data_IF_226326069656
#
_entry.id   IF_226326069656
#
_cell.length_a   1.000
_cell.length_b   1.000
_cell.length_c   1.000
_cell.angle_alpha   90.00
_cell.angle_beta   90.00
_cell.angle_gamma   90.00
#
_symmetry.space_group_name_H-M   'P 1'
#
loop_
_entity.id
_entity.type
_entity.pdbx_description
1 polymer ?
#
# COMPACT_ATOMS: atom_id res chain seq x y z
N UNK A 1 -20.06 24.03 23.29
CA UNK A 1 -18.74 24.61 23.28
C UNK A 1 -18.44 23.58 21.80
N UNK A 2 -18.55 24.35 20.85
CA UNK A 2 -18.54 23.30 19.71
C UNK A 2 -16.73 22.99 19.38
N UNK A 3 -16.31 21.94 20.21
CA UNK A 3 -14.69 21.92 19.44
C UNK A 3 -14.72 21.51 17.92
N UNK A 4 -13.96 22.75 17.18
CA UNK A 4 -14.09 22.98 16.17
C UNK A 4 -12.14 21.46 15.90
N UNK A 5 -12.69 20.42 15.36
CA UNK A 5 -11.74 19.47 14.85
C UNK A 5 -10.91 19.94 13.41
N UNK A 6 -9.40 20.21 13.95
CA UNK A 6 -9.09 20.53 12.86
C UNK A 6 -8.45 18.95 12.05
N UNK A 7 -8.58 19.47 10.71
CA UNK A 7 -7.86 18.83 9.64
C UNK A 7 -6.75 17.92 9.67
N UNK A 8 -5.67 18.61 10.76
CA UNK A 8 -4.75 18.38 11.61
C UNK A 8 -5.26 16.65 12.03
N UNK A 9 -5.78 16.90 12.99
CA UNK A 9 -6.98 15.66 14.04
C UNK A 9 -7.39 14.52 13.52
N UNK A 10 -7.28 14.15 11.99
CA UNK A 10 -7.67 13.27 11.43
C UNK A 10 -6.21 12.50 10.93
N UNK A 11 -5.33 12.70 11.41
CA UNK A 11 -3.90 11.83 11.54
C UNK A 11 -3.30 12.04 10.10
N UNK A 12 -3.23 12.93 9.12
CA UNK A 12 -2.92 13.20 7.73
C UNK A 12 -1.24 12.73 7.67
N UNK A 13 -0.99 13.21 8.81
CA UNK A 13 0.80 13.12 8.95
C UNK A 13 0.71 11.60 9.30
N UNK A 14 0.07 10.75 9.57
CA UNK A 14 0.78 9.47 9.63
C UNK A 14 0.32 8.63 8.43
N UNK A 15 -0.56 8.99 7.64
CA UNK A 15 -1.15 8.59 6.33
C UNK A 15 -0.18 9.25 5.37
N UNK A 16 0.83 10.05 5.48
CA UNK A 16 1.46 10.90 4.84
C UNK A 16 2.91 9.94 4.75
N UNK A 17 3.37 9.26 6.52
CA UNK A 17 3.98 8.72 6.10
C UNK A 17 4.16 7.29 5.79
N UNK A 18 3.01 6.69 6.28
CA UNK A 18 2.76 5.45 5.57
C UNK A 18 3.05 5.70 4.17
N UNK A 19 2.23 6.81 3.73
CA UNK A 19 2.13 6.53 2.10
C UNK A 19 3.78 6.90 1.18
N UNK A 20 4.78 7.64 1.90
CA UNK A 20 5.74 7.62 1.49
C UNK A 20 6.85 6.53 1.85
N UNK A 21 6.75 6.18 2.94
CA UNK A 21 7.30 4.20 2.69
C UNK A 21 6.78 3.73 1.84
N UNK A 22 5.63 3.55 1.26
CA UNK A 22 5.28 2.52 0.23
C UNK A 22 5.43 3.24 -1.25
N UNK A 23 5.69 4.23 -0.84
CA UNK A 23 6.23 5.27 -2.11
C UNK A 23 7.76 4.72 -2.48
N UNK A 24 8.47 4.52 -1.43
CA UNK A 24 9.87 4.20 -1.56
C UNK A 24 10.22 3.03 -1.87
N UNK A 25 9.56 1.76 -1.24
CA UNK A 25 9.55 0.39 -1.44
C UNK A 25 9.18 0.38 -2.61
N UNK A 26 7.91 0.86 -3.47
CA UNK A 26 7.30 0.21 -4.75
C UNK A 26 8.28 0.87 -5.23
N UNK A 27 9.25 2.04 -5.16
CA UNK A 27 9.87 2.76 -6.39
C UNK A 27 11.23 1.83 -6.23
N UNK A 28 11.85 1.44 -5.14
CA UNK A 28 12.90 0.45 -4.76
C UNK A 28 13.46 -0.71 -5.54
N UNK A 29 11.77 -1.51 -5.41
CA UNK A 29 11.00 -2.70 -6.19
C UNK A 29 11.44 -2.72 -7.09
N UNK A 30 10.02 -1.56 -7.81
CA UNK A 30 10.39 -1.39 -9.47
C UNK A 30 11.71 -1.06 -10.36
N UNK A 31 12.91 -0.12 -9.66
CA UNK A 31 13.79 -0.03 -10.08
C UNK A 31 14.96 -1.07 -10.22
N UNK A 32 14.57 -1.94 -8.77
CA UNK A 32 15.70 -3.54 -9.15
C UNK A 32 14.92 -4.35 -10.21
N UNK A 33 13.35 -4.32 -10.31
CA UNK A 33 13.28 -5.25 -11.32
C UNK A 33 13.72 -4.72 -12.90
N UNK A 34 13.00 -3.42 -13.06
CA UNK A 34 13.58 -2.99 -14.54
C UNK A 34 15.23 -3.29 -15.05
N UNK A 35 16.31 -2.43 -13.55
CA UNK A 35 17.63 -3.35 -13.88
C UNK A 35 17.56 -4.76 -14.04
N UNK A 36 17.23 -5.61 -13.35
CA UNK A 36 17.02 -7.00 -13.59
C UNK A 36 16.93 -7.35 -14.92
N UNK A 37 15.15 -6.95 -15.69
CA UNK A 37 15.01 -7.28 -17.06
C UNK A 37 16.28 -6.73 -18.02
N UNK A 38 16.35 -5.43 -17.51
CA UNK A 38 17.39 -4.52 -18.37
C UNK A 38 18.76 -5.35 -18.66
N UNK A 39 19.11 -6.16 -17.80
CA UNK A 39 20.76 -7.00 -17.80
C UNK A 39 20.57 -8.42 -18.37
N UNK A 40 19.02 -8.86 -18.06
CA UNK A 40 18.97 -10.29 -18.61
C UNK A 40 17.80 -10.25 -19.99
N UNK A 41 18.66 -10.62 -21.21
CA UNK A 41 17.79 -11.16 -22.35
C UNK A 41 16.83 -12.35 -21.94
N UNK A 42 17.11 -12.84 -20.88
CA UNK A 42 16.82 -14.07 -20.83
C UNK A 42 15.54 -13.29 -19.76
N UNK A 43 15.16 -12.65 -19.09
CA UNK A 43 14.39 -12.39 -18.37
C UNK A 43 12.87 -11.67 -19.17
N UNK A 44 13.39 -10.86 -20.11
CA UNK A 44 12.95 -9.71 -21.09
C UNK A 44 12.07 -10.66 -22.03
N UNK A 45 12.32 -11.99 -22.66
CA UNK A 45 11.74 -12.39 -23.19
C UNK A 45 11.28 -13.43 -22.31
N UNK A 46 11.07 -14.33 -21.12
CA UNK A 46 10.31 -14.97 -20.24
C UNK A 46 8.86 -13.85 -20.30
N UNK A 47 9.68 -12.44 -19.86
CA UNK A 47 8.15 -11.79 -19.69
C UNK A 47 7.24 -10.98 -21.04
N UNK A 48 8.12 -11.07 -22.01
CA UNK A 48 7.31 -10.79 -23.07
C UNK A 48 6.20 -12.36 -23.85
N UNK A 49 6.89 -13.28 -24.20
CA UNK A 49 6.37 -14.72 -24.21
C UNK A 49 5.10 -15.15 -23.07
N UNK A 50 5.47 -15.10 -21.94
CA UNK A 50 4.43 -15.27 -20.62
C UNK A 50 4.45 -14.55 -19.18
N UNK A 51 4.04 -13.31 -19.50
CA UNK A 51 3.75 -12.71 -18.73
C UNK A 51 3.06 -13.30 -17.31
N UNK A 52 2.58 -13.98 -17.66
CA UNK A 52 1.75 -14.61 -16.61
C UNK A 52 2.87 -16.07 -15.66
N UNK A 53 3.17 -16.19 -16.67
CA UNK A 53 4.59 -17.32 -15.76
C UNK A 53 5.64 -16.20 -14.94
N UNK A 54 6.10 -15.21 -16.08
CA UNK A 54 6.99 -14.18 -14.72
C UNK A 54 6.46 -13.59 -13.73
N UNK A 55 5.08 -13.37 -13.78
CA UNK A 55 4.72 -13.24 -12.69
C UNK A 55 4.05 -13.97 -11.36
N UNK A 56 4.27 -15.47 -11.79
CA UNK A 56 4.31 -16.66 -10.66
C UNK A 56 5.33 -16.87 -10.31
N UNK A 57 6.63 -16.80 -11.28
CA UNK A 57 7.65 -16.69 -10.94
C UNK A 57 8.51 -15.35 -9.49
N UNK A 58 8.31 -14.34 -10.01
CA UNK A 58 8.21 -13.45 -8.89
C UNK A 58 7.78 -13.57 -7.99
N UNK A 59 6.33 -14.03 -8.13
CA UNK A 59 5.34 -14.11 -6.86
C UNK A 59 6.08 -15.50 -6.19
N UNK A 60 7.00 -16.42 -6.41
CA UNK A 60 7.41 -17.49 -5.62
C UNK A 60 8.73 -17.44 -5.18
N UNK A 61 9.44 -16.24 -5.83
CA UNK A 61 10.87 -15.85 -5.22
C UNK A 61 10.40 -14.31 -4.15
N UNK A 62 9.55 -13.76 -4.24
CA UNK A 62 9.04 -12.91 -3.32
C UNK A 62 8.50 -13.68 -1.59
N UNK A 63 7.55 -14.57 -1.93
CA UNK A 63 7.47 -15.75 -0.95
C UNK A 63 8.51 -16.43 -0.27
N UNK A 64 9.25 -16.55 -0.89
CA UNK A 64 10.53 -17.52 -1.05
C UNK A 64 11.70 -16.57 0.14
N UNK A 65 11.84 -14.99 -0.24
CA UNK A 65 12.54 -14.17 0.22
C UNK A 65 11.97 -13.85 1.73
N UNK A 66 10.39 -13.88 1.82
CA UNK A 66 10.04 -13.51 3.27
C UNK A 66 9.63 -14.41 4.18
N UNK A 67 9.62 -16.33 4.22
CA UNK A 67 9.83 -17.40 4.04
C UNK A 67 10.97 -18.32 3.65
N UNK A 68 12.06 -17.68 3.80
CA UNK A 68 12.58 -19.13 3.54
C UNK A 68 12.78 -20.74 4.15
N UNK A 69 12.84 -20.87 5.25
CA UNK A 69 12.13 -22.19 6.51
C UNK A 69 10.81 -22.77 5.40
N UNK A 70 10.16 -21.93 5.12
CA UNK A 70 8.31 -22.81 4.83
C UNK A 70 8.78 -22.64 3.34
N UNK A 71 9.98 -23.18 2.36
CA UNK A 71 9.85 -23.05 0.73
C UNK A 71 11.29 -23.13 0.61
N UNK A 72 11.80 -24.49 1.54
CA UNK A 72 12.93 -25.05 1.38
C UNK A 72 13.67 -25.21 0.15
N UNK A 73 12.34 -25.89 -0.86
CA UNK A 73 13.00 -26.13 -2.34
C UNK A 73 13.14 -25.24 -2.76
N UNK A 74 12.48 -23.75 -3.15
CA UNK A 74 12.81 -22.52 -3.69
C UNK A 74 13.87 -22.10 -3.77
N UNK A 75 14.25 -21.99 -1.86
CA UNK A 75 15.13 -21.33 -1.10
C UNK A 75 16.46 -22.34 -2.07
N UNK A 76 16.20 -23.46 -1.85
CA UNK A 76 17.81 -24.60 -2.56
C UNK A 76 18.14 -23.89 -3.59
N UNK A 77 16.90 -23.88 -4.37
CA UNK A 77 16.79 -23.70 -6.39
C UNK A 77 17.64 -21.93 -6.10
N UNK A 78 17.25 -21.62 -5.62
CA UNK A 78 17.41 -19.91 -5.74
C UNK A 78 19.18 -19.84 -5.30
N UNK A 79 19.44 -20.12 -3.99
CA UNK A 79 20.78 -20.18 -3.70
C UNK A 79 21.87 -20.56 -4.48
N UNK A 80 21.23 -21.59 -5.08
CA UNK A 80 22.26 -22.73 -6.07
C UNK A 80 22.37 -21.91 -7.58
N UNK A 81 21.31 -21.45 -7.86
CA UNK A 81 21.31 -20.51 -9.06
C UNK A 81 22.35 -18.98 -9.42
N UNK A 82 21.99 -18.76 -8.09
CA UNK A 82 23.13 -17.18 -7.89
C UNK A 82 23.66 -16.97 -7.34
N UNK A 83 24.30 -18.24 -6.87
CA UNK A 83 25.76 -18.91 -5.69
C UNK A 83 25.65 -17.52 -4.81
N UNK A 84 24.60 -17.48 -4.01
CA UNK A 84 24.45 -16.79 -3.12
C UNK A 84 24.69 -18.05 -1.30
N UNK A 85 25.44 -17.17 -0.70
CA UNK A 85 25.52 -17.81 0.66
C UNK A 85 23.88 -18.23 1.36
N UNK A 86 23.82 -19.38 1.86
CA UNK A 86 22.80 -19.29 2.89
C UNK A 86 22.38 -18.51 4.00
N UNK A 87 23.50 -18.14 4.37
CA UNK A 87 23.56 -16.68 5.42
C UNK A 87 23.37 -15.37 5.38
N UNK A 88 23.77 -15.53 3.74
CA UNK A 88 23.44 -13.98 3.15
C UNK A 88 22.17 -13.73 3.14
N UNK A 89 21.31 -14.62 2.51
CA UNK A 89 20.03 -14.66 2.21
C UNK A 89 19.46 -14.91 3.25
N UNK A 90 19.21 -15.30 4.46
CA UNK A 90 18.63 -15.34 5.57
C UNK A 90 18.75 -13.27 5.96
N UNK A 91 19.71 -12.95 5.90
CA UNK A 91 19.74 -11.56 6.24
C UNK A 91 19.21 -10.65 5.54
N UNK A 92 19.22 -10.90 4.38
CA UNK A 92 18.54 -10.40 3.02
C UNK A 92 16.95 -10.47 3.37
N UNK A 93 16.18 -11.42 4.14
CA UNK A 93 15.30 -12.14 4.38
C UNK A 93 14.44 -11.74 5.43
N UNK A 94 15.65 -11.17 6.73
CA UNK A 94 15.47 -10.60 7.69
C UNK A 94 15.22 -8.96 7.29
N UNK A 95 16.00 -8.66 6.76
CA UNK A 95 15.66 -6.58 6.35
C UNK A 95 14.22 -7.04 5.39
N UNK A 96 14.18 -7.97 4.90
CA UNK A 96 12.46 -7.29 4.05
C UNK A 96 11.15 -7.45 4.58
N UNK A 97 12.07 -8.43 5.37
CA UNK A 97 10.83 -8.69 6.90
C UNK A 97 10.41 -7.02 7.75
N UNK A 98 11.72 -6.93 8.38
CA UNK A 98 11.54 -5.73 8.72
C UNK A 98 10.85 -4.25 8.16
N UNK A 99 11.11 -4.50 6.75
CA UNK A 99 10.67 -3.80 5.83
C UNK A 99 9.13 -3.54 5.59
N UNK A 100 8.78 -4.89 5.51
CA UNK A 100 7.07 -5.15 5.42
C UNK A 100 6.42 -4.97 7.34
N UNK A 101 7.06 -5.01 7.93
CA UNK A 101 6.68 -5.00 9.34
C UNK A 101 6.11 -3.88 9.76
N UNK A 102 7.18 -2.72 9.10
CA UNK A 102 7.34 -1.36 9.31
C UNK A 102 6.18 -0.86 8.67
N UNK A 103 6.28 -1.82 7.24
CA UNK A 103 5.20 -0.37 6.03
C UNK A 103 3.36 -0.61 6.86
N UNK A 104 3.24 -2.08 6.84
CA UNK A 104 1.98 -2.42 7.42
C UNK A 104 1.88 -2.01 8.88
N UNK A 105 2.74 -1.96 9.58
CA UNK A 105 2.62 -1.63 10.82
C UNK A 105 2.36 0.40 10.71
N UNK A 106 2.98 0.57 9.71
CA UNK A 106 2.88 2.52 10.00
C UNK A 106 1.42 2.49 8.76
N UNK A 107 1.06 1.96 7.81
CA UNK A 107 -0.31 1.43 7.64
C UNK A 107 -1.72 1.57 8.56
N UNK A 108 -1.39 0.22 9.84
CA UNK A 108 -2.39 0.43 10.77
C UNK A 108 -2.16 1.71 11.91
N UNK A 109 -0.92 2.43 12.15
CA UNK A 109 -1.14 3.63 13.04
C UNK A 109 -1.31 4.35 12.15
N UNK A 110 -1.38 4.82 10.43
CA UNK A 110 -2.11 5.79 10.33
C UNK A 110 -3.96 5.28 10.17
N UNK A 111 -4.34 4.13 10.03
CA UNK A 111 -6.06 3.91 9.96
C UNK A 111 -6.23 3.74 11.36
N UNK A 112 -5.33 3.91 12.35
CA UNK A 112 -6.13 4.05 13.90
C UNK A 112 -6.03 5.53 13.90
N UNK A 113 -5.00 6.62 13.57
CA UNK A 113 -5.12 7.43 14.00
C UNK A 113 -6.39 8.28 13.36
N UNK A 114 -6.40 7.55 11.98
CA UNK A 114 -8.03 8.37 11.07
C UNK A 114 -9.57 7.89 11.84
N UNK A 115 -9.45 6.62 12.19
CA UNK A 115 -10.71 5.99 13.16
C UNK A 115 -10.61 6.98 13.98
N UNK A 116 -9.66 7.43 15.03
CA UNK A 116 -9.75 7.99 16.51
C UNK A 116 -10.24 9.25 15.97
N UNK A 117 -10.29 10.48 14.69
CA UNK A 117 -9.69 11.47 14.66
C UNK A 117 -11.58 11.55 13.66
N UNK A 118 -12.24 10.69 13.17
CA UNK A 118 -13.37 10.42 12.57
C UNK A 118 -14.50 10.55 13.70
N UNK A 119 -14.21 9.32 14.83
CA UNK A 119 -15.01 9.16 15.59
C UNK A 119 -15.41 10.09 16.52
N UNK A 120 -13.87 11.09 16.68
CA UNK A 120 -14.20 12.50 17.36
C UNK A 120 -15.37 13.19 16.48
N UNK A 121 -15.18 13.75 15.65
CA UNK A 121 -16.21 14.11 14.36
C UNK A 121 -17.54 13.55 14.65
N UNK A 122 -18.06 12.34 14.61
CA UNK A 122 -19.22 11.62 14.56
C UNK A 122 -19.91 11.63 16.09
N UNK A 123 -18.74 11.99 17.14
CA UNK A 123 -19.75 12.00 18.23
C UNK A 123 -19.90 13.60 18.95
N UNK A 124 -18.82 14.46 17.77
CA UNK A 124 -19.95 15.95 18.19
C UNK A 124 -20.62 16.12 17.03
N UNK A 125 -21.05 15.90 15.69
CA UNK A 125 -21.80 15.97 14.74
C UNK A 125 -22.30 14.90 14.24
N UNK A 126 -24.00 14.24 14.45
CA UNK A 126 -24.21 12.86 14.34
C UNK A 126 -24.96 12.89 12.98
N UNK A 127 -24.54 12.84 11.82
CA UNK A 127 -24.73 12.75 10.30
C UNK A 127 -24.64 11.59 9.90
N UNK A 128 -25.73 10.95 8.38
CA UNK A 128 -25.13 9.97 7.73
C UNK A 128 -23.79 10.59 6.99
N UNK A 129 -23.37 11.69 6.88
CA UNK A 129 -21.94 11.79 6.15
C UNK A 129 -20.89 11.45 6.98
N UNK A 130 -21.35 11.92 8.95
CA UNK A 130 -20.56 11.33 9.94
C UNK A 130 -20.32 9.79 9.75
N UNK A 131 -21.20 9.09 9.93
CA UNK A 131 -21.45 8.04 9.76
C UNK A 131 -20.85 7.25 8.67
N UNK A 132 -20.80 7.81 7.58
CA UNK A 132 -20.34 7.18 6.57
C UNK A 132 -18.62 7.09 6.21
N UNK A 133 -18.15 8.61 6.57
CA UNK A 133 -16.70 8.62 7.14
C UNK A 133 -16.09 7.63 8.16
N UNK A 134 -17.50 7.18 9.24
CA UNK A 134 -16.87 6.23 10.35
C UNK A 134 -16.90 5.21 9.15
N UNK A 135 -17.35 4.51 8.52
CA UNK A 135 -17.55 3.71 7.77
C UNK A 135 -15.86 3.64 6.83
N UNK A 136 -15.53 4.39 6.71
CA UNK A 136 -14.06 4.54 5.84
C UNK A 136 -13.45 4.63 6.38
N UNK A 137 -12.65 5.05 7.20
CA UNK A 137 -11.87 5.04 8.46
C UNK A 137 -12.03 3.65 9.38
N UNK A 138 -13.44 2.61 9.11
CA UNK A 138 -13.30 1.48 9.69
C UNK A 138 -12.64 0.25 8.66
N UNK A 139 -13.03 0.57 7.91
CA UNK A 139 -12.94 -0.33 6.76
C UNK A 139 -11.15 -0.11 6.35
N UNK A 140 -10.45 1.01 6.40
CA UNK A 140 -9.16 1.91 6.58
C UNK A 140 -8.60 0.43 7.43
N UNK A 141 -9.14 0.60 8.78
CA UNK A 141 -8.53 0.28 9.78
C UNK A 141 -8.30 -1.42 9.93
N UNK A 142 -10.15 -2.13 9.38
CA UNK A 142 -10.01 -3.67 9.07
C UNK A 142 -8.76 -3.86 7.96
N UNK A 143 -8.73 -3.26 7.07
CA UNK A 143 -8.25 -3.65 5.95
C UNK A 143 -6.40 -3.79 6.09
N UNK A 144 -5.91 -2.58 7.04
CA UNK A 144 -4.79 -2.53 7.82
C UNK A 144 -4.46 -3.71 8.69
N UNK A 145 -4.98 -3.72 9.57
CA UNK A 145 -5.19 -4.85 10.10
C UNK A 145 -5.00 -6.53 9.58
N UNK A 146 -6.18 -6.58 8.60
CA UNK A 146 -6.05 -8.00 7.87
C UNK A 146 -4.91 -8.05 7.12
N UNK A 147 -4.29 -6.71 6.50
CA UNK A 147 -3.06 -6.88 5.80
C UNK A 147 -1.89 -7.63 6.74
N UNK A 148 -1.76 -7.37 8.31
CA UNK A 148 -0.74 -7.56 9.23
C UNK A 148 -0.98 -9.28 9.52
N UNK A 149 -2.49 -9.70 9.70
CA UNK A 149 -2.47 -10.79 9.66
C UNK A 149 -1.67 -11.85 8.39
N UNK A 150 -1.83 -10.95 7.33
CA UNK A 150 -1.33 -11.60 6.75
C UNK A 150 0.08 -11.60 6.08
N UNK A 151 0.64 -10.87 6.86
CA UNK A 151 2.32 -10.82 7.03
C UNK A 151 2.34 -11.70 8.08
N UNK A 152 1.80 -11.98 9.23
CA UNK A 152 1.81 -12.84 10.18
C UNK A 152 1.89 -14.25 9.77
N UNK A 153 0.72 -14.53 8.93
CA UNK A 153 0.54 -15.45 8.11
C UNK A 153 1.99 -16.06 7.32
N UNK A 154 2.15 -15.50 6.46
CA UNK A 154 3.44 -15.27 5.19
C UNK A 154 4.89 -15.92 6.33
N UNK A 155 4.70 -15.19 7.29
CA UNK A 155 5.88 -15.51 8.35
C UNK A 155 6.20 -16.54 8.80
N UNK A 156 5.09 -17.35 9.34
CA UNK A 156 4.37 -18.68 9.90
C UNK A 156 3.99 -20.05 9.90
N UNK A 157 3.54 -19.92 8.00
CA UNK A 157 2.92 -20.99 7.30
C UNK A 157 3.16 -20.76 5.87
N UNK A 158 2.88 -21.98 4.93
CA UNK A 158 3.40 -22.09 3.64
C UNK A 158 2.01 -21.45 2.95
N UNK A 159 2.10 -20.35 2.68
CA UNK A 159 1.21 -19.62 1.56
C UNK A 159 1.35 -19.35 0.34
N UNK A 160 0.97 -20.35 -0.53
CA UNK A 160 1.23 -19.56 -1.87
C UNK A 160 0.50 -18.42 -2.39
N UNK A 161 1.76 -17.59 -3.11
CA UNK A 161 0.84 -16.34 -3.36
C UNK A 161 0.28 -15.97 -4.75
N UNK A 162 -0.40 -14.99 -4.30
CA UNK A 162 -2.10 -14.96 -5.74
C UNK A 162 -1.26 -13.80 -6.37
N UNK A 163 -1.17 -14.48 -7.38
CA UNK A 163 -1.03 -13.60 -9.09
C UNK A 163 -2.21 -13.42 -9.94
N UNK A 164 -2.91 -11.94 -9.42
CA UNK A 164 -3.82 -10.98 -10.07
C UNK A 164 -3.05 -10.89 -11.55
N UNK A 165 -4.19 -10.88 -12.09
CA UNK A 165 -4.31 -10.05 -13.53
C UNK A 165 -3.16 -8.87 -13.87
N UNK A 166 -3.66 -8.20 -12.90
CA UNK A 166 -2.68 -6.92 -12.68
C UNK A 166 -1.21 -6.96 -12.84
N UNK A 167 -0.57 -7.95 -11.97
CA UNK A 167 0.51 -7.92 -12.22
C UNK A 167 0.91 -8.25 -13.56
N UNK A 168 0.32 -9.11 -14.21
CA UNK A 168 0.61 -9.79 -15.80
C UNK A 168 0.44 -8.54 -16.26
N UNK A 169 -0.25 -7.60 -16.12
CA UNK A 169 -0.72 -6.40 -16.84
C UNK A 169 0.84 -5.34 -16.81
N UNK A 170 1.20 -5.49 -15.54
CA UNK A 170 2.38 -4.43 -14.92
C UNK A 170 3.96 -4.87 -15.96
N UNK A 171 3.61 -6.28 -15.37
CA UNK A 171 4.68 -7.01 -16.46
C UNK A 171 4.73 -6.89 -18.08
N UNK A 172 4.42 -6.95 -18.84
CA UNK A 172 3.73 -6.82 -19.99
C UNK A 172 4.13 -5.69 -20.42
N UNK A 173 3.95 -4.21 -19.86
CA UNK A 173 4.89 -2.70 -20.12
C UNK A 173 5.61 -2.53 -20.12
N UNK A 174 6.05 -2.02 -21.01
CA UNK A 174 7.45 -1.33 -21.39
C UNK A 174 8.11 -1.04 -19.81
N UNK A 175 7.48 -0.39 -18.61
CA UNK A 175 8.03 -0.07 -17.41
C UNK A 175 6.89 -0.82 -16.78
N UNK A 176 8.05 -1.40 -15.72
CA UNK A 176 7.08 -2.55 -15.00
C UNK A 176 6.78 -1.83 -13.93
N UNK A 177 5.56 -1.48 -13.70
CA UNK A 177 4.72 -0.37 -12.20
C UNK A 177 4.50 -1.99 -11.60
N UNK A 178 5.12 -2.70 -10.44
CA UNK A 178 4.80 -3.85 -9.69
C UNK A 178 3.74 -3.34 -8.89
N UNK A 179 2.74 -4.45 -8.84
CA UNK A 179 1.50 -4.80 -7.87
C UNK A 179 2.64 -6.01 -7.07
N UNK A 180 2.74 -5.95 -5.91
CA UNK A 180 3.66 -6.49 -5.26
C UNK A 180 2.77 -8.18 -5.13
N UNK A 181 3.48 -9.33 -5.10
CA UNK A 181 2.62 -10.54 -5.15
C UNK A 181 2.69 -10.86 -3.81
N UNK A 182 1.68 -10.18 -3.18
CA UNK A 182 0.84 -10.28 -2.05
C UNK A 182 0.38 -11.39 -1.62
N UNK A 183 0.07 -12.43 -0.62
CA UNK A 183 -0.75 -13.04 -0.18
C UNK A 183 -2.21 -12.60 -0.36
N UNK A 184 -3.12 -13.33 -0.24
CA UNK A 184 -5.12 -13.31 -0.53
C UNK A 184 -5.38 -12.14 0.77
N UNK A 185 -4.92 -12.59 1.90
CA UNK A 185 -5.25 -11.43 3.28
C UNK A 185 -4.17 -10.31 3.26
N UNK A 186 -3.14 -10.11 2.99
CA UNK A 186 -2.20 -9.29 2.70
C UNK A 186 -3.06 -7.88 1.42
N UNK A 187 -3.09 -8.88 0.36
CA UNK A 187 -3.60 -8.16 -0.86
C UNK A 187 -4.95 -7.32 -0.61
N UNK A 188 -6.01 -8.48 0.03
CA UNK A 188 -7.59 -8.05 0.29
C UNK A 188 -7.46 -6.41 1.17
N UNK A 189 -6.37 -6.99 2.46
CA UNK A 189 -5.93 -6.22 3.34
C UNK A 189 -5.22 -4.77 2.76
N UNK A 190 -4.76 -4.90 2.06
CA UNK A 190 -4.18 -3.20 1.28
C UNK A 190 -5.30 -2.69 0.54
N UNK A 191 -6.20 -3.88 -0.42
CA UNK A 191 -7.30 -2.93 -1.28
C UNK A 191 -8.34 -2.57 0.09
N UNK A 192 -8.80 -3.01 1.14
CA UNK A 192 -9.50 -2.13 2.07
C UNK A 192 -9.25 -1.12 2.99
N UNK A 193 -7.88 -1.32 3.10
CA UNK A 193 -7.13 0.42 3.74
C UNK A 193 -7.35 1.08 2.77
N UNK A 194 -6.96 1.01 1.21
CA UNK A 194 -6.85 3.01 0.42
C UNK A 194 -8.00 2.85 -0.10
N UNK A 195 -9.61 1.58 -0.40
CA UNK A 195 -10.54 1.99 -0.29
C UNK A 195 -11.02 2.99 0.75
N UNK A 196 -11.18 2.23 2.04
CA UNK A 196 -11.42 3.51 3.22
C UNK A 196 -10.88 4.70 3.25
N UNK A 197 -9.74 4.78 2.94
CA UNK A 197 -8.90 6.38 2.80
C UNK A 197 -9.78 6.90 1.60
N UNK A 198 -9.99 6.72 0.74
CA UNK A 198 -10.90 7.21 -0.72
C UNK A 198 -12.59 7.62 0.09
N UNK A 199 -12.65 6.42 0.46
CA UNK A 199 -14.30 6.66 1.27
C UNK A 199 -14.71 8.12 1.59
N UNK A 200 -13.35 7.98 2.68
CA UNK A 200 -12.97 9.45 3.69
C UNK A 200 -12.51 10.05 3.17
N UNK A 201 -12.12 10.33 2.09
CA UNK A 201 -11.43 11.27 1.12
C UNK A 201 -12.58 12.12 0.22
N UNK A 202 -13.40 11.36 -0.52
CA UNK A 202 -14.77 11.57 -1.23
C UNK A 202 -15.72 12.46 0.02
N UNK A 203 -15.92 12.13 0.83
CA UNK A 203 -16.33 12.39 2.27
C UNK A 203 -15.95 13.74 2.60
N UNK A 204 -14.60 13.99 2.90
CA UNK A 204 -14.20 15.40 3.11
C UNK A 204 -14.10 16.08 1.64
N UNK A 205 -13.97 16.20 1.04
CA UNK A 205 -14.77 16.73 -0.76
C UNK A 205 -15.61 17.43 -0.54
N UNK A 206 -16.80 16.61 -0.17
CA UNK A 206 -18.00 17.08 -0.01
C UNK A 206 -18.20 18.01 1.18
N UNK A 207 -17.46 18.14 2.15
CA UNK A 207 -17.95 18.97 3.02
C UNK A 207 -16.81 20.22 2.33
N UNK A 208 -15.51 20.40 1.82
CA UNK A 208 -14.94 21.07 1.41
C UNK A 208 -15.60 22.31 0.20
N UNK A 209 -16.35 21.44 -0.52
CA UNK A 209 -16.93 21.83 -1.63
C UNK A 209 -18.28 23.31 -0.90
N UNK A 210 -18.95 22.38 0.02
CA UNK A 210 -19.58 22.96 0.84
C UNK A 210 -19.10 24.39 1.01
N UNK A 211 -17.86 24.69 1.74
CA UNK A 211 -16.92 25.42 2.10
C UNK A 211 -16.47 26.53 1.10
N UNK A 212 -16.57 26.09 0.26
CA UNK A 212 -15.84 26.86 -1.01
C UNK A 212 -14.73 26.87 -0.99
N UNK A 213 -14.20 25.75 -0.26
CA UNK A 213 -12.57 25.57 -0.35
C UNK A 213 -11.57 24.78 -1.39
N UNK A 214 -11.26 25.35 -2.27
CA UNK A 214 -10.82 25.35 -4.06
C UNK A 214 -9.77 24.45 -3.69
N UNK A 215 -8.78 24.91 -2.83
CA UNK A 215 -7.34 24.28 -2.74
C UNK A 215 -7.77 22.58 -2.19
N UNK A 216 -8.35 23.16 -0.75
CA UNK A 216 -8.48 21.64 -0.30
C UNK A 216 -9.40 20.72 -1.02
N UNK A 217 -10.22 21.33 -2.16
CA UNK A 217 -11.04 20.62 -3.40
C UNK A 217 -10.20 19.74 -4.06
N UNK A 218 -8.73 20.28 -4.64
CA UNK A 218 -8.08 19.68 -5.44
C UNK A 218 -7.25 18.82 -4.69
N UNK A 219 -6.66 18.87 -3.80
CA UNK A 219 -6.03 17.84 -2.82
C UNK A 219 -7.13 16.47 -2.47
N UNK A 220 -7.68 16.63 -2.10
CA UNK A 220 -8.90 15.78 -1.67
C UNK A 220 -8.69 15.21 -2.82
N UNK A 221 -9.48 15.57 -4.22
CA UNK A 221 -9.71 15.26 -5.47
C UNK A 221 -8.05 14.21 -5.65
N UNK A 222 -6.90 14.87 -5.84
CA UNK A 222 -5.76 14.13 -5.72
C UNK A 222 -5.64 12.94 -4.93
N UNK A 223 -5.56 12.77 -3.78
CA UNK A 223 -6.34 11.71 -2.69
C UNK A 223 -6.84 10.61 -3.03
N UNK A 224 -7.74 10.82 -3.69
CA UNK A 224 -9.09 10.09 -4.51
C UNK A 224 -8.66 9.48 -5.66
N UNK A 225 -8.30 10.00 -6.40
CA UNK A 225 -7.27 9.95 -8.07
C UNK A 225 -6.29 8.58 -7.58
N UNK A 226 -5.20 9.09 -6.55
CA UNK A 226 -4.41 8.24 -6.30
C UNK A 226 -4.74 6.73 -5.79
N UNK A 227 -5.95 7.07 -4.68
CA UNK A 227 -6.66 5.67 -4.32
C UNK A 227 -7.05 4.91 -5.14
N UNK A 228 -7.87 5.45 -6.54
CA UNK A 228 -8.34 4.34 -7.49
C UNK A 228 -7.30 4.15 -8.15
N UNK A 229 -6.36 4.86 -8.63
CA UNK A 229 -5.01 4.17 -9.47
C UNK A 229 -4.47 3.19 -8.54
N UNK A 230 -3.96 3.10 -7.14
CA UNK A 230 -3.82 1.95 -6.84
C UNK A 230 -4.68 0.80 -6.22
N UNK A 231 -6.11 0.93 -6.53
CA UNK A 231 -6.93 -0.12 -6.77
C UNK A 231 -6.79 -1.01 -8.19
N UNK A 232 -6.73 -0.33 -8.93
CA UNK A 232 -6.61 -0.51 -10.19
C UNK A 232 -5.12 -1.39 -10.82
N UNK A 233 -4.19 -1.00 -9.80
CA UNK A 233 -3.41 -1.98 -9.90
C UNK A 233 -1.92 -1.19 -10.23
N UNK A 234 -1.83 0.08 -10.61
CA UNK A 234 -1.00 1.33 -10.29
C UNK A 234 -1.03 1.87 -9.08
N UNK A 235 -0.48 1.07 -8.53
CA UNK A 235 -0.29 1.09 -7.02
C UNK A 235 1.05 2.17 -6.90
N UNK A 236 2.36 2.42 -7.56
CA UNK A 236 3.39 3.08 -7.67
C UNK A 236 2.76 4.47 -7.54
N UNK A 237 2.04 4.64 -8.73
CA UNK A 237 1.10 5.90 -9.18
C UNK A 237 0.67 6.38 -8.46
N UNK A 238 -0.50 5.64 -8.04
CA UNK A 238 -1.66 5.93 -6.89
C UNK A 238 -0.76 6.66 -5.78
N UNK A 239 0.17 5.38 -4.79
CA UNK A 239 0.96 6.09 -3.63
C UNK A 239 1.88 7.40 -3.86
N UNK A 240 1.97 7.63 -5.14
CA UNK A 240 3.15 9.09 -5.06
C UNK A 240 1.77 9.98 -4.95
N UNK A 241 0.90 9.64 -5.75
CA UNK A 241 -0.48 10.96 -5.31
C UNK A 241 -0.86 11.25 -4.40
N UNK A 242 -1.22 10.06 -4.04
CA UNK A 242 -1.57 9.73 -2.37
C UNK A 242 -0.74 11.23 -1.68
N UNK A 243 0.77 10.35 -1.61
CA UNK A 243 1.87 10.74 -0.81
C UNK A 243 1.86 12.64 -1.37
N UNK A 244 1.68 13.19 -2.40
CA UNK A 244 1.73 14.37 -2.55
C UNK A 244 0.46 15.08 -1.78
N UNK A 245 -1.39 14.21 -2.18
CA UNK A 245 -2.12 14.92 -1.64
C UNK A 245 -2.15 15.29 -0.06
N UNK A 246 -1.04 13.97 0.29
CA UNK A 246 -1.42 13.84 1.90
C UNK A 246 -0.33 15.29 2.27
N UNK A 247 0.45 15.62 1.81
CA UNK A 247 1.71 16.69 2.08
C UNK A 247 1.42 17.59 1.89
N UNK A 248 0.48 18.17 0.83
CA UNK A 248 -0.21 19.44 0.53
C UNK A 248 -0.81 19.84 1.30
N UNK A 249 -1.99 18.50 1.91
CA UNK A 249 -2.70 18.77 3.12
C UNK A 249 -2.02 19.18 4.73
N UNK A 250 -1.04 18.29 4.60
CA UNK A 250 0.03 18.43 5.98
C UNK A 250 0.55 20.13 5.87
N UNK A 251 1.17 20.22 4.54
CA UNK A 251 1.64 21.84 4.63
C UNK A 251 0.64 22.97 4.93
N UNK A 252 -0.61 22.69 4.17
CA UNK A 252 -1.35 24.16 4.27
C UNK A 252 -2.57 23.74 5.38
N UNK A 253 -2.77 22.69 5.66
CA UNK A 253 -3.80 22.57 6.92
C UNK A 253 -3.82 22.35 8.43
N UNK A 254 -2.81 22.52 8.55
CA UNK A 254 -2.31 22.77 10.38
C UNK A 254 -3.71 23.57 11.39
N UNK A 255 -4.30 24.21 10.58
CA UNK A 255 -5.22 25.41 11.31
C UNK A 255 -6.71 25.53 10.87
N UNK A 256 -7.01 24.86 10.00
CA UNK A 256 -8.20 24.56 9.26
C UNK A 256 -9.40 23.56 10.27
N UNK A 257 -9.89 24.31 10.55
CA UNK A 257 -11.28 23.77 11.67
C UNK A 257 -12.63 23.19 10.86
N UNK A 258 -12.84 22.13 11.33
CA UNK A 258 -13.87 21.54 10.74
C UNK A 258 -15.33 21.73 11.67
#
# INVERSE_FOLDING_TARGET
>A
MSAKVTLSDLGFMDLLKAFIAWTIILLAVTLIVNYAVLASPYAAKVIQEDPLRAARDFAEFFVTVVNPSAHQSAFTKIVNIFGISPSFFFVLSAIVDAILFTIFGLALLASLRLWFGVRTIWKGHRSILSLATLVGASLSLIGSVLALIGLILLLTTDVTPVVNQGMALTLSSSSIYMALPFPWPMTMGTLLWILGIGIVGILLLIFLVRDGDFLGIAFMAILIIGSILSIIGMLLIGFILMSIASGLIVLTRRGVAI
#
